data_IF_100867083393
#
_entry.id   IF_100867083393
#
_cell.length_a   1.000
_cell.length_b   1.000
_cell.length_c   1.000
_cell.angle_alpha   90.00
_cell.angle_beta   90.00
_cell.angle_gamma   90.00
#
_symmetry.space_group_name_H-M   'P 1'
#
loop_
_entity.id
_entity.type
_entity.pdbx_description
1 polymer ?
#
# COMPACT_ATOMS: atom_id res chain seq x y z
N UNK A 1 -9.35 -9.43 22.37
CA UNK A 1 -9.52 -7.55 22.61
C UNK A 1 -9.94 -7.05 21.46
N UNK A 2 -10.97 -6.13 21.37
CA UNK A 2 -11.45 -5.59 20.37
C UNK A 2 -10.63 -4.79 19.42
N UNK A 3 -10.83 -5.20 17.56
CA UNK A 3 -10.02 -5.43 16.67
C UNK A 3 -10.37 -3.93 16.64
N UNK A 4 -8.50 -2.99 16.56
CA UNK A 4 -8.89 -1.62 16.17
C UNK A 4 -7.97 -1.19 15.16
N UNK A 5 -8.43 -0.57 14.26
CA UNK A 5 -7.79 -0.23 13.19
C UNK A 5 -6.38 0.69 13.24
N UNK A 6 -5.56 0.53 12.54
CA UNK A 6 -3.65 1.43 12.98
C UNK A 6 -4.42 2.51 12.89
N UNK A 7 -3.15 3.44 13.87
CA UNK A 7 -3.69 4.68 14.09
C UNK A 7 -3.13 5.34 12.57
N UNK A 8 -3.99 7.02 12.45
CA UNK A 8 -3.13 8.07 11.33
C UNK A 8 -2.37 8.47 12.05
N UNK A 9 -1.12 8.78 10.85
CA UNK A 9 -0.03 9.72 11.30
C UNK A 9 -0.59 10.49 11.69
N UNK A 10 0.49 11.34 12.30
CA UNK A 10 0.33 12.74 13.23
C UNK A 10 -0.29 13.67 11.86
N UNK A 11 -0.06 13.57 10.92
CA UNK A 11 0.22 14.88 9.48
C UNK A 11 -0.72 14.17 8.46
N UNK A 12 -1.48 13.51 8.96
CA UNK A 12 -3.06 12.77 8.17
C UNK A 12 -3.35 13.63 6.80
N UNK A 13 -4.01 14.82 7.54
CA UNK A 13 -4.64 15.64 6.57
C UNK A 13 -3.60 16.52 5.41
N UNK A 14 -2.12 16.25 6.10
CA UNK A 14 -1.07 16.88 4.80
C UNK A 14 -0.71 15.86 3.88
N UNK A 15 -0.74 14.78 4.68
CA UNK A 15 -0.04 13.02 3.62
C UNK A 15 -1.43 12.95 2.42
N UNK A 16 -2.88 12.77 2.87
CA UNK A 16 -3.63 12.72 1.74
C UNK A 16 -3.95 13.68 0.92
N UNK A 17 -3.56 14.62 1.01
CA UNK A 17 -3.38 15.84 -0.03
C UNK A 17 -1.81 15.51 -0.72
N UNK A 18 -1.07 15.06 -0.34
CA UNK A 18 0.49 14.91 -1.09
C UNK A 18 -0.33 14.00 -1.37
N UNK A 19 -0.63 12.85 -1.48
CA UNK A 19 -1.11 11.60 -2.12
C UNK A 19 -2.30 12.23 -3.63
N UNK A 20 -3.21 12.58 -3.09
CA UNK A 20 -4.33 13.22 -3.97
C UNK A 20 -3.79 14.04 -4.94
N UNK A 21 -2.54 15.00 -5.15
CA UNK A 21 -1.57 15.41 -5.82
C UNK A 21 -1.02 15.04 -6.93
N UNK A 22 -0.68 13.69 -6.40
CA UNK A 22 0.08 12.50 -7.78
C UNK A 22 -0.97 12.47 -8.85
N UNK A 23 -1.73 12.41 -8.69
CA UNK A 23 -3.13 11.94 -9.60
C UNK A 23 -3.28 10.67 -9.98
N UNK A 24 -2.13 9.66 -9.32
CA UNK A 24 -1.88 8.57 -9.78
C UNK A 24 -3.22 7.33 -9.05
N UNK A 25 -3.53 7.60 -7.91
CA UNK A 25 -4.94 6.63 -8.01
C UNK A 25 -5.80 7.40 -8.73
N UNK A 26 -6.92 6.17 -9.40
CA UNK A 26 -7.89 5.82 -10.13
C UNK A 26 -7.29 6.38 -11.75
N UNK A 27 -6.07 6.00 -12.09
CA UNK A 27 -5.04 6.76 -12.98
C UNK A 27 -5.08 5.57 -13.81
N UNK A 28 -4.89 5.15 -15.11
CA UNK A 28 -4.52 3.98 -16.09
C UNK A 28 -2.71 3.96 -15.98
N UNK A 29 -2.24 3.96 -14.89
CA UNK A 29 -0.90 3.98 -15.01
C UNK A 29 0.01 2.82 -14.05
N UNK A 30 -0.89 1.93 -14.32
CA UNK A 30 -0.53 0.43 -14.00
C UNK A 30 0.72 0.06 -14.60
N UNK A 31 0.97 -0.25 -15.86
CA UNK A 31 2.06 0.04 -16.28
C UNK A 31 3.60 0.55 -16.64
N UNK A 32 3.05 1.39 -16.15
CA UNK A 32 4.84 2.52 -15.66
C UNK A 32 5.22 2.24 -14.40
N UNK A 33 4.25 1.72 -13.14
CA UNK A 33 4.79 1.00 -12.35
C UNK A 33 5.00 -0.23 -11.99
N UNK A 34 4.69 -1.27 -12.73
CA UNK A 34 4.79 -2.60 -13.16
C UNK A 34 6.18 -3.16 -13.08
N UNK A 35 7.09 -2.06 -13.92
CA UNK A 35 8.56 -2.52 -13.59
C UNK A 35 9.35 -2.65 -12.33
N UNK A 36 8.75 -1.78 -11.47
CA UNK A 36 9.11 -1.68 -10.19
C UNK A 36 8.73 -3.35 -9.47
N UNK A 37 7.82 -3.40 -9.56
CA UNK A 37 6.98 -4.60 -9.17
C UNK A 37 7.74 -6.07 -9.77
N UNK A 38 8.18 -5.99 -10.80
CA UNK A 38 8.60 -7.07 -11.52
C UNK A 38 10.13 -7.36 -10.90
N UNK A 39 10.56 -6.26 -10.82
CA UNK A 39 12.35 -5.91 -10.71
C UNK A 39 12.24 -6.42 -9.13
N UNK A 40 11.28 -5.98 -7.66
CA UNK A 40 11.07 -6.21 -6.44
C UNK A 40 10.90 -7.80 -6.60
N UNK A 41 9.89 -8.68 -7.24
CA UNK A 41 9.89 -9.79 -7.48
C UNK A 41 10.89 -10.37 -7.96
N UNK A 42 11.94 -9.85 -9.01
CA UNK A 42 13.56 -10.90 -9.07
C UNK A 42 14.05 -10.93 -7.90
N UNK A 43 13.74 -9.41 -7.32
CA UNK A 43 15.22 -9.49 -6.02
C UNK A 43 14.63 -10.44 -4.99
N UNK A 44 13.34 -10.11 -4.23
CA UNK A 44 13.50 -10.93 -3.37
C UNK A 44 13.13 -12.30 -3.07
N UNK A 45 12.31 -12.85 -5.00
CA UNK A 45 12.03 -13.83 -4.85
C UNK A 45 10.60 -14.24 -3.86
N UNK A 46 9.78 -13.14 -3.69
CA UNK A 46 8.42 -13.47 -3.16
C UNK A 46 7.24 -13.92 -4.00
N UNK A 47 6.37 -13.84 -3.87
CA UNK A 47 5.34 -15.12 -4.77
C UNK A 47 4.37 -13.26 -4.80
N UNK A 48 4.23 -12.19 -4.43
CA UNK A 48 3.42 -11.67 -4.28
C UNK A 48 4.16 -9.68 -4.29
N UNK A 49 3.99 -8.85 -5.12
CA UNK A 49 4.39 -7.65 -4.96
C UNK A 49 2.99 -6.74 -5.27
N UNK A 50 3.20 -5.95 -4.66
CA UNK A 50 2.21 -4.81 -4.67
C UNK A 50 2.63 -3.04 -4.76
N UNK A 51 3.06 -2.45 -5.30
CA UNK A 51 2.94 -1.02 -5.39
C UNK A 51 1.65 -0.29 -5.37
N UNK A 52 1.47 -0.05 -4.41
CA UNK A 52 -0.20 1.01 -3.74
C UNK A 52 0.31 2.19 -3.15
N UNK A 53 -1.13 3.11 -3.20
CA UNK A 53 -0.71 4.36 -1.98
C UNK A 53 -2.23 4.33 -1.41
N UNK A 54 -2.05 5.17 -0.07
CA UNK A 54 -2.76 4.81 0.93
C UNK A 54 -3.80 6.38 1.13
N UNK A 55 -5.01 6.20 0.32
CA UNK A 55 -6.02 7.43 0.73
C UNK A 55 -6.00 7.60 2.23
N UNK A 56 -7.20 8.17 2.18
CA UNK A 56 -7.94 8.63 4.12
C UNK A 56 -8.04 7.01 3.91
N UNK A 57 -9.30 6.45 3.37
CA UNK A 57 -9.76 5.03 3.47
C UNK A 57 -9.45 4.35 2.75
N UNK A 58 -8.69 3.98 1.72
CA UNK A 58 -8.42 3.10 0.88
C UNK A 58 -7.46 2.76 0.94
N UNK A 59 -6.78 1.50 0.64
CA UNK A 59 -5.44 1.17 -0.46
C UNK A 59 -5.86 1.17 -1.69
N UNK A 60 -5.14 1.61 -2.43
CA UNK A 60 -5.12 1.74 -3.72
C UNK A 60 -4.01 0.55 -4.31
N UNK A 61 -4.34 -0.69 -4.75
CA UNK A 61 -2.98 -0.94 -5.61
C UNK A 61 -2.85 -0.42 -7.02
N UNK A 62 -1.90 -0.28 -7.14
CA UNK A 62 -2.08 1.02 -8.57
C UNK A 62 -1.06 -0.36 -9.50
N UNK A 63 0.08 -1.10 -9.21
CA UNK A 63 0.56 -2.22 -9.78
C UNK A 63 0.67 -3.12 -8.80
N UNK A 64 0.61 -4.79 -9.51
CA UNK A 64 0.86 -5.60 -8.95
C UNK A 64 1.48 -6.88 -9.42
N UNK A 65 2.21 -7.97 -8.87
CA UNK A 65 2.46 -9.30 -9.88
C UNK A 65 1.51 -9.91 -10.19
N UNK A 66 0.24 -10.04 -10.23
CA UNK A 66 -0.48 -11.06 -9.98
C UNK A 66 -2.65 -10.18 -10.67
N UNK A 67 -2.38 -9.26 -10.97
CA UNK A 67 -3.02 -8.78 -11.84
C UNK A 67 -4.44 -7.83 -11.47
N UNK A 68 -4.04 -7.89 -9.86
CA UNK A 68 -5.39 -7.24 -8.97
C UNK A 68 -4.42 -5.98 -8.60
N UNK A 69 -4.75 -5.30 -10.44
CA UNK A 69 -3.99 -3.81 -10.20
C UNK A 69 -5.70 -2.89 -10.16
N UNK A 70 -5.46 -1.57 -9.78
CA UNK A 70 -6.29 -0.99 -9.36
C UNK A 70 -7.20 -1.28 -8.80
N UNK A 71 -7.05 -2.13 -8.07
CA UNK A 71 -8.05 -2.30 -6.91
C UNK A 71 -8.02 -1.94 -5.15
N UNK A 72 -9.07 -1.44 -4.95
CA UNK A 72 -9.38 -0.62 -3.29
C UNK A 72 -9.64 -1.44 -2.53
N UNK A 73 -9.21 -1.52 -1.27
CA UNK A 73 -9.39 -2.18 -0.17
C UNK A 73 -9.71 -1.13 0.88
N UNK A 74 -10.61 -1.33 1.57
CA UNK A 74 -10.71 -0.85 2.46
C UNK A 74 -9.94 -0.74 3.83
N UNK A 75 -10.01 0.21 4.62
CA UNK A 75 -8.79 0.26 5.53
C UNK A 75 -9.70 -0.78 6.79
N UNK A 76 -8.97 -1.73 7.20
CA UNK A 76 -9.50 -2.74 8.06
C UNK A 76 -8.40 -3.02 9.31
N UNK A 77 -8.74 -3.54 9.96
CA UNK A 77 -7.58 -3.91 11.24
C UNK A 77 -6.41 -4.95 10.43
N UNK A 78 -6.81 -5.56 8.80
CA UNK A 78 -6.26 -7.00 8.43
C UNK A 78 -4.95 -5.92 7.14
N UNK A 79 -4.90 -4.87 7.43
CA UNK A 79 -4.55 -3.71 6.47
C UNK A 79 -3.09 -3.76 6.79
N UNK A 80 -2.08 -4.46 7.07
CA UNK A 80 -0.78 -3.80 7.32
C UNK A 80 -0.18 -2.85 6.79
N UNK A 81 -0.48 -2.76 5.21
CA UNK A 81 -0.20 -1.53 4.64
C UNK A 81 -0.36 0.31 5.37
N UNK A 82 -1.54 -0.12 6.24
CA UNK A 82 -1.75 1.16 7.17
C UNK A 82 -1.00 1.29 8.01
N UNK A 83 -0.74 0.58 8.48
CA UNK A 83 0.77 0.31 9.56
C UNK A 83 2.02 1.09 9.49
N UNK A 84 2.15 0.96 8.06
CA UNK A 84 3.59 1.54 7.47
C UNK A 84 3.60 2.80 6.76
N UNK A 85 2.48 3.54 7.17
CA UNK A 85 2.25 5.15 7.32
C UNK A 85 3.02 5.78 8.54
N UNK A 86 3.17 4.94 9.81
CA UNK A 86 3.52 5.26 11.06
C UNK A 86 4.74 5.42 10.81
N UNK A 87 5.69 5.09 10.15
CA UNK A 87 7.02 5.57 9.83
C UNK A 87 7.84 5.12 9.08
N UNK A 88 9.11 6.24 8.91
CA UNK A 88 9.78 6.60 7.35
C UNK A 88 10.63 5.23 7.15
N UNK A 89 10.84 4.12 8.08
CA UNK A 89 11.98 2.59 8.39
C UNK A 89 10.62 1.49 7.57
N UNK A 90 11.22 0.84 6.85
CA UNK A 90 10.64 -0.38 6.34
C UNK A 90 9.81 -1.36 7.83
N UNK A 91 9.02 -1.68 7.56
CA UNK A 91 8.36 -2.47 8.18
C UNK A 91 8.58 -4.13 7.95
N UNK A 92 9.56 -4.17 8.82
CA UNK A 92 10.00 -6.12 8.34
C UNK A 92 8.17 -6.87 9.34
N UNK A 93 8.00 -7.85 8.97
CA UNK A 93 6.99 -8.73 9.75
C UNK A 93 7.12 -10.00 9.35
N UNK A 94 8.06 -10.96 10.19
CA UNK A 94 8.47 -11.86 10.14
C UNK A 94 7.55 -13.14 9.46
N UNK A 95 6.53 -13.08 10.54
CA UNK A 95 5.42 -14.13 10.88
C UNK A 95 4.26 -12.99 10.55
N UNK A 96 2.89 -13.17 9.17
CA UNK A 96 1.90 -12.66 9.56
C UNK A 96 0.76 -13.46 10.37
N UNK A 97 1.19 -14.83 11.14
CA UNK A 97 0.27 -15.53 11.52
C UNK A 97 -0.35 -15.27 13.03
N UNK A 98 1.15 -14.32 13.95
CA UNK A 98 0.84 -14.20 15.10
C UNK A 98 1.13 -12.51 15.61
#
# INVERSE_FOLDING_TARGET
>A
MPVQLAPRPKNEDRRVVAVKRTGIIDSDQSENFSVFCELAKELTNFDYIAFSLFDENYQCKISTTNGTDNEKNERTEFNVCSYVLLSSEPTLIPDLSK
#
